data_IF_756048748986
#
_entry.id   IF_756048748986
#
_cell.length_a   1.000
_cell.length_b   1.000
_cell.length_c   1.000
_cell.angle_alpha   90.00
_cell.angle_beta   90.00
_cell.angle_gamma   90.00
#
_symmetry.space_group_name_H-M   'P 1'
#
loop_
_entity.id
_entity.type
_entity.pdbx_description
1 polymer ?
#
# COMPACT_ATOMS: atom_id res chain seq x y z
N UNK A 1 45.05 39.86 -43.73
CA UNK A 1 43.34 39.40 -44.18
C UNK A 1 43.40 38.74 -43.00
N UNK A 2 43.35 38.60 -41.90
CA UNK A 2 43.23 37.91 -40.83
C UNK A 2 42.25 36.42 -40.67
N UNK A 3 41.90 35.33 -40.71
CA UNK A 3 40.89 34.77 -40.98
C UNK A 3 41.27 34.21 -39.20
N UNK A 4 40.36 34.44 -38.46
CA UNK A 4 40.19 33.89 -36.98
C UNK A 4 39.55 32.63 -36.59
N UNK A 5 40.00 31.43 -36.54
CA UNK A 5 39.67 30.23 -36.50
C UNK A 5 38.84 30.22 -35.23
N UNK A 6 37.46 30.07 -35.24
CA UNK A 6 36.68 29.89 -34.13
C UNK A 6 37.00 28.38 -34.19
N UNK A 7 37.64 28.17 -33.36
CA UNK A 7 36.84 26.56 -32.82
C UNK A 7 36.19 26.48 -31.46
N UNK A 8 35.16 26.09 -32.37
CA UNK A 8 33.35 25.36 -31.89
C UNK A 8 33.90 24.19 -30.87
N UNK A 9 33.98 24.34 -29.65
CA UNK A 9 34.20 23.19 -28.29
C UNK A 9 32.73 22.56 -28.17
N UNK A 10 32.66 21.92 -28.81
CA UNK A 10 31.57 20.95 -28.39
C UNK A 10 31.35 20.79 -27.20
N UNK A 11 31.39 20.89 -25.90
CA UNK A 11 30.95 20.85 -24.75
C UNK A 11 30.07 19.19 -24.78
N UNK A 12 30.23 18.17 -24.89
CA UNK A 12 29.38 17.30 -24.80
C UNK A 12 29.19 16.81 -23.34
N UNK A 13 28.84 17.46 -22.60
CA UNK A 13 28.16 17.27 -21.14
C UNK A 13 27.49 15.55 -21.42
N UNK A 14 28.55 14.72 -21.16
CA UNK A 14 28.18 13.04 -20.90
C UNK A 14 27.02 13.12 -19.60
N UNK A 15 25.79 13.29 -19.56
CA UNK A 15 25.01 12.84 -18.61
C UNK A 15 24.81 11.73 -18.83
N UNK A 16 25.96 11.04 -17.65
CA UNK A 16 25.87 9.90 -16.98
C UNK A 16 24.70 9.66 -16.03
N UNK A 17 23.53 9.35 -16.68
CA UNK A 17 22.74 9.33 -15.84
C UNK A 17 23.06 7.68 -14.91
N UNK A 18 23.33 7.83 -13.42
CA UNK A 18 23.63 6.50 -12.97
C UNK A 18 22.47 5.69 -13.11
N UNK A 19 21.99 5.26 -14.20
CA UNK A 19 21.23 4.13 -14.11
C UNK A 19 21.72 3.04 -13.17
N UNK A 20 21.71 2.98 -11.88
CA UNK A 20 21.71 1.77 -11.25
C UNK A 20 20.84 0.51 -11.55
N UNK A 21 21.35 -0.52 -12.55
CA UNK A 21 20.77 -1.52 -12.65
C UNK A 21 20.75 -2.37 -11.64
N UNK A 22 19.51 -3.19 -11.23
CA UNK A 22 19.09 -3.73 -10.40
C UNK A 22 19.56 -4.90 -9.71
N UNK A 23 20.59 -5.40 -11.08
CA UNK A 23 21.63 -6.79 -11.13
C UNK A 23 20.32 -8.03 -11.13
N UNK A 24 20.88 -8.89 -10.90
CA UNK A 24 20.18 -10.38 -10.66
C UNK A 24 18.84 -10.51 -9.88
N UNK A 25 18.05 -11.02 -10.59
CA UNK A 25 17.07 -11.21 -9.08
C UNK A 25 17.73 -12.14 -8.39
N UNK A 26 17.37 -11.71 -6.72
CA UNK A 26 18.04 -12.80 -5.65
C UNK A 26 16.95 -12.66 -4.87
N UNK A 27 16.68 -14.03 -3.70
CA UNK A 27 15.60 -14.03 -2.70
C UNK A 27 16.36 -13.52 -1.60
N UNK A 28 16.65 -13.54 -0.26
CA UNK A 28 16.84 -13.56 0.98
C UNK A 28 16.25 -13.30 2.14
N UNK A 29 16.30 -13.93 2.89
CA UNK A 29 15.49 -14.75 4.01
C UNK A 29 15.51 -13.76 5.47
N UNK A 30 14.51 -13.19 5.88
CA UNK A 30 14.78 -12.13 7.18
C UNK A 30 14.14 -12.75 8.20
N UNK A 31 14.99 -12.55 9.64
CA UNK A 31 14.23 -13.20 10.69
C UNK A 31 13.42 -12.24 11.07
N UNK A 32 12.16 -12.40 11.58
CA UNK A 32 11.58 -11.15 12.57
C UNK A 32 11.14 -12.39 13.84
N UNK A 33 10.70 -11.48 14.79
CA UNK A 33 10.22 -11.95 15.78
C UNK A 33 8.65 -12.30 15.41
N UNK A 34 7.98 -11.67 14.59
CA UNK A 34 6.22 -11.70 14.18
C UNK A 34 5.57 -11.10 15.63
N UNK A 35 6.22 -10.11 16.16
CA UNK A 35 5.08 -10.06 17.62
C UNK A 35 4.32 -8.46 17.46
N UNK A 36 4.87 -7.50 16.00
CA UNK A 36 4.62 -6.22 15.80
C UNK A 36 2.84 -6.44 16.04
N UNK A 37 2.29 -5.03 16.14
CA UNK A 37 0.75 -4.92 16.08
C UNK A 37 0.74 -3.71 14.96
N UNK A 38 1.93 -3.24 14.28
CA UNK A 38 2.34 -2.40 13.00
C UNK A 38 2.75 -2.82 12.35
N UNK A 39 2.24 -2.65 10.84
CA UNK A 39 3.32 -2.65 9.73
C UNK A 39 2.67 -1.19 8.59
N UNK A 40 4.56 -0.61 8.57
CA UNK A 40 4.55 0.20 7.87
C UNK A 40 4.99 -0.34 7.12
N UNK A 41 4.65 0.28 5.45
CA UNK A 41 5.50 0.06 4.16
C UNK A 41 6.05 1.20 3.78
N UNK A 42 6.93 1.45 2.81
CA UNK A 42 6.62 2.79 1.66
C UNK A 42 8.26 2.76 1.18
N UNK A 43 7.91 3.66 0.14
CA UNK A 43 8.75 3.41 -1.20
C UNK A 43 8.77 2.50 -2.13
N UNK A 44 7.53 2.22 -3.15
CA UNK A 44 7.54 1.42 -3.71
C UNK A 44 7.47 -0.61 -3.45
N UNK A 45 7.56 -0.71 -2.53
CA UNK A 45 7.50 -1.89 -2.33
C UNK A 45 6.39 -2.56 -2.60
N UNK A 46 6.07 -4.03 -2.82
CA UNK A 46 5.30 -5.10 -3.01
C UNK A 46 5.21 -6.16 -1.94
N UNK A 47 4.11 -5.95 -1.09
CA UNK A 47 3.97 -7.13 0.47
C UNK A 47 2.95 -8.20 -0.08
N UNK A 48 3.00 -9.02 0.14
CA UNK A 48 2.30 -10.42 0.29
C UNK A 48 2.24 -10.64 1.50
N UNK A 49 0.88 -10.88 2.15
CA UNK A 49 0.90 -11.79 3.34
C UNK A 49 0.47 -12.94 2.89
N UNK A 50 0.67 -13.76 3.24
CA UNK A 50 0.43 -15.36 2.95
C UNK A 50 0.49 -15.97 3.96
N UNK A 51 -0.34 -17.31 4.30
CA UNK A 51 -0.59 -18.06 5.57
C UNK A 51 0.56 -19.17 5.00
N UNK A 52 0.85 -19.34 4.34
CA UNK A 52 1.97 -20.52 3.55
C UNK A 52 3.43 -20.23 4.02
N UNK A 53 3.23 -18.98 4.13
CA UNK A 53 4.90 -17.99 4.23
C UNK A 53 5.17 -18.03 6.16
N UNK A 54 5.92 -18.57 6.57
CA UNK A 54 6.92 -18.87 8.03
C UNK A 54 7.79 -17.79 8.10
N UNK A 55 8.65 -17.15 7.39
CA UNK A 55 9.51 -16.37 7.45
C UNK A 55 9.20 -15.29 6.34
N UNK A 56 9.97 -13.84 6.51
CA UNK A 56 10.20 -12.85 5.73
C UNK A 56 10.96 -13.41 4.33
N UNK A 57 10.28 -13.17 3.60
CA UNK A 57 11.07 -13.02 2.49
C UNK A 57 11.37 -12.08 1.48
N UNK A 58 12.77 -11.33 0.94
CA UNK A 58 12.65 -10.85 0.36
C UNK A 58 13.35 -10.88 -1.44
N UNK A 59 12.07 -10.63 -2.35
CA UNK A 59 12.86 -10.66 -3.54
C UNK A 59 12.85 -9.64 -4.54
N UNK A 60 14.17 -9.12 -5.00
CA UNK A 60 14.78 -8.15 -5.46
C UNK A 60 15.72 -8.55 -6.41
N UNK A 61 16.29 -7.16 -7.12
CA UNK A 61 17.86 -7.27 -7.65
C UNK A 61 18.89 -7.12 -6.79
N UNK A 62 19.93 -8.22 -6.93
CA UNK A 62 20.99 -8.21 -5.82
C UNK A 62 21.85 -6.38 -5.63
N UNK A 63 21.85 -5.72 -6.55
CA UNK A 63 21.89 -4.44 -6.22
C UNK A 63 21.17 -3.27 -5.14
N UNK A 64 20.08 -3.88 -5.04
CA UNK A 64 18.65 -3.09 -4.95
C UNK A 64 18.92 -3.92 -3.30
N UNK A 65 19.34 -5.06 -3.22
CA UNK A 65 18.78 -5.81 -1.61
C UNK A 65 19.29 -5.17 -0.31
N UNK A 66 20.91 -4.81 -0.63
CA UNK A 66 21.04 -4.05 0.59
C UNK A 66 20.95 -2.60 0.75
N UNK A 67 19.79 -1.50 -0.19
CA UNK A 67 19.06 -0.68 0.14
C UNK A 67 17.46 -1.12 0.97
N UNK A 68 17.04 -2.16 0.53
CA UNK A 68 15.76 -2.99 1.81
C UNK A 68 15.81 -2.65 3.21
N UNK A 69 15.61 -2.24 4.00
CA UNK A 69 14.85 -1.87 5.39
C UNK A 69 14.31 -3.07 5.95
N UNK A 70 14.28 -3.74 6.98
CA UNK A 70 13.49 -4.33 7.21
C UNK A 70 13.81 -4.58 9.09
N UNK A 71 12.88 -4.00 10.08
CA UNK A 71 13.58 -2.99 10.91
C UNK A 71 11.85 -4.05 11.96
N UNK A 72 12.04 -4.79 12.87
CA UNK A 72 10.89 -4.69 13.93
C UNK A 72 11.17 -3.88 15.48
N UNK A 73 10.62 -3.28 15.65
CA UNK A 73 10.80 -2.19 16.84
C UNK A 73 9.88 -1.65 17.36
N UNK A 74 9.42 -1.56 18.46
CA UNK A 74 8.52 -0.96 19.65
C UNK A 74 7.03 -1.19 18.79
N UNK A 75 6.88 -2.23 18.92
CA UNK A 75 5.55 -2.74 18.07
C UNK A 75 5.30 -2.68 16.68
N UNK A 76 6.26 -2.22 16.06
CA UNK A 76 6.42 -1.97 14.54
C UNK A 76 7.28 -2.60 13.68
N UNK A 77 6.55 -3.28 12.56
CA UNK A 77 7.81 -3.47 11.44
C UNK A 77 7.32 -2.85 10.44
N UNK A 78 8.70 -1.86 10.82
CA UNK A 78 9.13 -0.67 9.62
C UNK A 78 9.77 -1.28 8.48
N UNK A 79 9.15 -1.57 6.93
CA UNK A 79 9.16 -2.12 5.30
C UNK A 79 9.57 -0.93 4.42
N UNK A 80 10.97 -0.27 4.48
CA UNK A 80 11.00 0.70 3.38
C UNK A 80 12.75 0.47 2.75
N UNK A 81 12.55 1.17 1.54
CA UNK A 81 13.85 1.49 1.06
C UNK A 81 14.52 2.37 1.69
N UNK A 82 16.25 2.53 1.93
CA UNK A 82 17.06 3.60 2.11
C UNK A 82 16.38 4.60 0.97
N UNK A 83 16.52 5.66 2.04
CA UNK A 83 16.72 7.75 1.33
C UNK A 83 17.31 7.25 0.06
N UNK A 84 17.02 8.04 -0.73
CA UNK A 84 17.25 8.28 -1.97
C UNK A 84 18.21 6.98 -2.85
N UNK A 85 17.38 6.00 -2.67
CA UNK A 85 17.69 4.87 -3.50
C UNK A 85 16.89 4.94 -4.90
N UNK A 86 17.35 5.18 -5.47
CA UNK A 86 16.42 5.00 -6.88
C UNK A 86 16.96 3.61 -7.57
N UNK A 87 16.11 2.99 -8.45
CA UNK A 87 16.32 1.90 -9.11
C UNK A 87 15.58 1.94 -11.04
N UNK A 88 16.07 1.43 -11.60
CA UNK A 88 15.29 1.49 -12.78
C UNK A 88 15.32 -0.21 -13.34
N UNK A 89 13.88 -0.70 -13.88
CA UNK A 89 13.35 -2.01 -14.24
C UNK A 89 13.31 -2.72 -12.48
N UNK A 90 12.99 -2.69 -11.64
CA UNK A 90 13.47 -3.26 -10.66
C UNK A 90 12.10 -3.20 -9.80
N UNK A 91 11.63 -4.78 -9.12
CA UNK A 91 10.88 -4.03 -8.09
C UNK A 91 11.46 -4.86 -6.59
N UNK A 92 10.67 -4.68 -5.49
CA UNK A 92 11.01 -5.30 -4.30
C UNK A 92 9.13 -5.81 -3.74
N UNK A 93 9.99 -7.75 -3.98
CA UNK A 93 8.50 -8.22 -3.63
C UNK A 93 9.18 -8.69 -2.20
N UNK A 94 7.97 -8.79 -0.99
CA UNK A 94 8.36 -9.32 0.34
C UNK A 94 7.13 -10.23 0.41
N UNK A 95 7.08 -11.39 0.82
CA UNK A 95 6.55 -12.09 1.43
C UNK A 95 6.44 -12.05 3.32
N UNK A 96 5.13 -11.81 3.36
CA UNK A 96 5.12 -11.79 5.13
C UNK A 96 4.48 -12.91 5.65
N UNK A 97 4.59 -13.48 6.59
CA UNK A 97 3.53 -14.72 7.33
C UNK A 97 2.35 -13.54 7.78
N UNK A 98 1.14 -14.43 7.95
CA UNK A 98 0.19 -13.99 8.75
C UNK A 98 -0.03 -13.70 10.17
N UNK A 99 -0.17 -12.38 10.66
CA UNK A 99 0.42 -11.52 12.22
C UNK A 99 -1.08 -11.37 12.41
N UNK A 100 -1.40 -12.36 13.58
CA UNK A 100 -2.83 -12.01 13.87
C UNK A 100 -3.17 -11.17 14.89
N UNK A 101 -1.64 -10.80 14.93
CA UNK A 101 -1.94 -9.02 16.19
C UNK A 101 -1.86 -8.17 15.26
N UNK A 102 -2.02 -8.12 14.14
CA UNK A 102 -2.22 -6.92 13.68
C UNK A 102 -3.19 -6.14 13.15
N UNK A 103 -3.00 -4.66 14.38
CA UNK A 103 -4.09 -3.93 14.18
C UNK A 103 -4.06 -2.52 13.52
N UNK A 104 -2.85 -2.38 12.85
CA UNK A 104 -2.96 -1.25 11.83
C UNK A 104 -2.01 -1.04 10.85
N UNK A 105 -2.38 -1.25 9.50
CA UNK A 105 -1.34 -1.30 8.37
C UNK A 105 -1.35 0.30 8.07
N UNK A 106 -0.17 0.58 7.76
CA UNK A 106 0.15 1.58 6.51
C UNK A 106 0.98 1.53 5.62
N UNK A 107 0.22 2.10 4.66
CA UNK A 107 1.36 2.27 3.07
C UNK A 107 1.19 3.43 2.53
N UNK A 108 2.40 3.43 2.06
CA UNK A 108 2.83 5.16 1.30
C UNK A 108 3.33 4.73 0.00
N UNK A 109 3.61 5.81 -0.49
CA UNK A 109 4.90 5.93 -1.62
C UNK A 109 4.85 5.20 -2.92
N UNK A 110 3.69 4.74 -3.25
CA UNK A 110 3.15 3.76 -4.03
C UNK A 110 3.38 2.33 -3.67
N UNK A 111 3.59 1.84 -2.37
CA UNK A 111 3.68 0.61 -1.94
C UNK A 111 2.43 0.23 -2.11
N UNK A 112 2.23 -1.29 -2.17
CA UNK A 112 1.23 -2.24 -2.58
C UNK A 112 1.28 -3.20 -1.61
N UNK A 113 0.29 -3.89 -1.18
CA UNK A 113 0.11 -5.06 -0.39
C UNK A 113 -1.38 -6.06 -0.60
N UNK A 114 -1.15 -7.12 -0.74
CA UNK A 114 -2.18 -8.14 -1.15
C UNK A 114 -1.95 -9.53 -0.04
N UNK A 115 -2.77 -9.90 0.11
CA UNK A 115 -3.30 -11.20 1.25
C UNK A 115 -4.49 -11.21 1.92
N UNK A 116 -4.37 -11.68 2.94
CA UNK A 116 -5.38 -12.17 3.96
C UNK A 116 -5.01 -11.54 5.42
N UNK A 117 -6.57 -10.95 5.99
CA UNK A 117 -6.44 -10.17 7.24
C UNK A 117 -7.22 -10.72 7.94
N UNK A 118 -7.21 -10.66 9.38
CA UNK A 118 -8.39 -11.41 10.49
C UNK A 118 -7.97 -10.58 11.61
N UNK A 119 -8.83 -9.52 11.73
CA UNK A 119 -8.81 -9.02 13.40
C UNK A 119 -10.17 -8.73 13.92
N UNK A 120 -9.76 -8.20 15.77
CA UNK A 120 -11.72 -7.36 16.00
C UNK A 120 -11.30 -6.32 15.60
N UNK A 121 -9.80 -5.70 15.44
CA UNK A 121 -9.90 -4.29 15.39
C UNK A 121 -8.53 -3.94 14.29
N UNK A 122 -8.89 -3.36 13.19
CA UNK A 122 -7.47 -2.86 12.08
C UNK A 122 -7.84 -1.69 11.66
N UNK A 123 -7.20 -0.78 11.70
CA UNK A 123 -7.29 0.45 10.99
C UNK A 123 -6.03 0.12 10.05
N UNK A 124 -6.38 0.89 8.44
CA UNK A 124 -5.71 0.78 7.50
C UNK A 124 -5.73 2.25 7.17
N UNK A 125 -4.38 2.38 7.14
CA UNK A 125 -4.06 3.80 6.68
C UNK A 125 -2.94 3.92 4.75
N UNK A 126 -3.69 4.25 4.45
CA UNK A 126 -2.98 4.50 2.50
C UNK A 126 -3.18 6.07 2.27
N UNK A 127 -1.88 6.54 1.74
CA UNK A 127 -1.54 7.55 0.90
C UNK A 127 -0.22 7.52 -0.15
N UNK A 128 -0.79 8.33 -1.41
CA UNK A 128 0.28 8.80 -2.09
C UNK A 128 0.44 7.38 -2.89
N UNK A 129 -0.82 6.96 -3.37
CA UNK A 129 -0.93 6.47 -4.93
C UNK A 129 -0.25 4.73 -4.09
N UNK A 130 -1.14 4.18 -2.81
CA UNK A 130 -0.48 3.04 -2.70
C UNK A 130 -1.63 2.15 -2.31
N UNK A 131 -1.65 1.13 -2.54
CA UNK A 131 -3.29 -0.02 -2.58
C UNK A 131 -2.70 -1.16 -1.73
N UNK A 132 -4.31 -1.57 -1.50
CA UNK A 132 -4.54 -2.74 -0.45
C UNK A 132 -5.54 -3.17 -1.22
N UNK A 133 -5.16 -4.73 -1.75
CA UNK A 133 -6.29 -5.75 -2.21
C UNK A 133 -6.17 -6.70 -1.14
N UNK A 134 -6.55 -6.58 -0.32
CA UNK A 134 -6.88 -7.61 1.11
C UNK A 134 -8.51 -8.44 0.75
N UNK A 135 -8.74 -9.52 1.53
CA UNK A 135 -9.49 -10.76 2.29
C UNK A 135 -9.41 -10.74 3.37
N UNK A 136 -10.86 -11.21 3.92
CA UNK A 136 -11.08 -11.48 5.14
C UNK A 136 -11.57 -11.02 6.19
N UNK A 137 -11.41 -10.87 7.27
CA UNK A 137 -12.96 -10.31 8.47
C UNK A 137 -12.10 -9.59 9.31
N UNK A 138 -12.55 -8.36 9.50
CA UNK A 138 -12.28 -7.81 10.31
C UNK A 138 -13.45 -6.93 11.10
N UNK A 139 -13.79 -6.89 12.18
CA UNK A 139 -14.90 -6.95 13.15
C UNK A 139 -15.17 -5.44 12.93
N UNK A 140 -14.46 -4.32 13.63
CA UNK A 140 -14.14 -3.23 13.37
C UNK A 140 -13.16 -2.52 12.48
N UNK A 141 -13.60 -1.98 11.19
CA UNK A 141 -12.59 -1.39 10.16
C UNK A 141 -12.44 0.17 10.59
N UNK A 142 -11.46 0.63 10.06
CA UNK A 142 -10.83 1.32 9.84
C UNK A 142 -10.22 2.43 8.59
N UNK A 143 -10.86 3.16 7.88
CA UNK A 143 -10.33 3.39 6.33
C UNK A 143 -9.68 4.62 6.62
N UNK A 144 -8.46 5.20 6.51
CA UNK A 144 -7.91 6.65 6.16
C UNK A 144 -7.32 6.50 4.61
N UNK A 145 -7.66 6.63 3.41
CA UNK A 145 -7.37 7.35 2.38
C UNK A 145 -7.48 8.51 2.04
N UNK A 146 -6.22 8.29 1.32
CA UNK A 146 -5.92 9.74 0.86
C UNK A 146 -5.27 9.50 -0.65
N UNK A 147 -4.97 10.68 -1.52
CA UNK A 147 -3.89 11.10 -2.04
C UNK A 147 -3.67 10.08 -3.25
N UNK A 148 -5.24 9.64 -3.98
CA UNK A 148 -5.25 8.42 -5.17
C UNK A 148 -5.13 7.17 -4.49
N UNK A 149 -5.29 6.77 -2.94
CA UNK A 149 -4.81 5.47 -2.44
C UNK A 149 -6.25 4.91 -2.09
N UNK A 150 -6.14 3.06 -2.35
CA UNK A 150 -7.43 2.38 -2.61
C UNK A 150 -7.23 1.03 -1.64
N UNK A 151 -8.47 0.55 -1.55
CA UNK A 151 -8.91 -0.56 -1.35
C UNK A 151 -9.09 -1.46 -2.37
N UNK A 152 -8.19 -2.36 -3.07
CA UNK A 152 -9.00 -2.94 -4.23
C UNK A 152 -9.74 -3.62 -4.60
N UNK A 153 -10.64 -3.53 -5.30
CA UNK A 153 -11.43 -4.67 -5.84
C UNK A 153 -11.48 -6.32 -5.86
N UNK A 154 -11.59 -6.82 -4.73
CA UNK A 154 -11.33 -8.74 -4.59
C UNK A 154 -12.77 -9.07 -4.57
N UNK A 155 -13.15 -9.66 -5.81
CA UNK A 155 -14.27 -10.23 -5.43
C UNK A 155 -14.92 -11.88 -4.99
N UNK A 156 -15.19 -12.44 -4.22
CA UNK A 156 -15.03 -13.27 -3.58
C UNK A 156 -16.60 -13.68 -2.97
N UNK A 157 -16.96 -15.34 -3.61
CA UNK A 157 -18.30 -15.37 -3.63
C UNK A 157 -19.75 -14.51 -3.77
N UNK A 158 -19.18 -13.44 -4.46
CA UNK A 158 -20.35 -12.53 -4.94
C UNK A 158 -20.38 -11.59 -3.83
N UNK A 159 -19.48 -11.08 -3.49
CA UNK A 159 -18.94 -9.84 -2.50
C UNK A 159 -17.54 -9.90 -2.40
N UNK A 160 -17.40 -8.47 -2.47
CA UNK A 160 -16.08 -7.60 -1.56
C UNK A 160 -15.26 -8.64 -0.76
N UNK A 161 -13.58 -8.77 -1.12
CA UNK A 161 -13.22 -10.32 -0.24
C UNK A 161 -12.85 -9.36 1.00
N UNK A 162 -12.68 -8.49 1.18
CA UNK A 162 -12.29 -7.48 2.99
C UNK A 162 -13.66 -7.45 3.67
N UNK A 163 -14.35 -7.89 4.70
CA UNK A 163 -15.36 -7.96 5.11
C UNK A 163 -15.20 -7.58 6.55
N UNK A 164 -16.57 -6.57 6.77
CA UNK A 164 -16.27 -6.25 8.39
C UNK A 164 -18.34 -6.15 9.33
N UNK A 165 -17.80 -5.56 10.14
CA UNK A 165 -19.05 -5.02 10.64
C UNK A 165 -19.52 -3.90 11.06
N UNK A 166 -18.72 -3.25 11.65
CA UNK A 166 -18.49 -2.39 11.41
C UNK A 166 -17.57 -1.41 10.53
N UNK A 167 -17.55 -0.01 10.07
CA UNK A 167 -16.70 0.39 9.11
C UNK A 167 -16.66 1.84 9.63
N UNK A 168 -15.31 2.74 9.87
CA UNK A 168 -15.55 3.58 9.97
C UNK A 168 -14.90 4.30 9.34
N UNK A 169 -14.93 5.28 7.87
CA UNK A 169 -14.32 5.98 6.37
C UNK A 169 -14.04 6.79 6.35
N UNK A 170 -12.44 7.50 6.76
CA UNK A 170 -12.37 8.85 6.14
C UNK A 170 -11.29 8.42 4.82
N UNK A 171 -12.00 9.01 3.78
CA UNK A 171 -11.67 9.15 1.76
C UNK A 171 -10.75 10.59 1.50
N UNK A 172 -10.26 10.88 0.88
CA UNK A 172 -9.94 12.45 -0.16
C UNK A 172 -8.68 12.34 -1.02
N UNK A 173 -8.99 12.84 -1.96
CA UNK A 173 -8.17 12.81 -3.07
C UNK A 173 -8.23 11.92 -3.79
N UNK A 174 -9.11 11.78 -4.51
CA UNK A 174 -9.50 10.33 -5.45
C UNK A 174 -9.06 9.12 -5.15
N UNK A 175 -9.74 8.85 -3.86
CA UNK A 175 -9.49 7.47 -3.09
C UNK A 175 -10.45 6.64 -3.11
N UNK A 176 -10.57 5.31 -3.42
CA UNK A 176 -11.38 4.66 -3.99
C UNK A 176 -11.43 2.82 -2.95
N UNK A 177 -12.59 2.80 -1.58
CA UNK A 177 -12.63 1.54 -1.09
C UNK A 177 -13.94 0.39 -1.73
N UNK A 178 -13.19 -0.82 -1.89
CA UNK A 178 -14.18 -1.40 -2.01
C UNK A 178 -14.22 -2.55 -1.00
N UNK A 179 -15.37 -2.45 -0.06
CA UNK A 179 -15.63 -3.57 1.43
C UNK A 179 -16.73 -3.99 1.19
N UNK A 180 -17.12 -5.07 1.98
CA UNK A 180 -18.47 -5.65 2.11
C UNK A 180 -18.77 -5.35 3.64
N UNK A 181 -19.66 -4.95 4.41
CA UNK A 181 -20.48 -4.80 5.68
C UNK A 181 -21.61 -4.72 5.60
N UNK A 182 -21.79 -6.08 6.62
CA UNK A 182 -23.60 -6.23 6.99
C UNK A 182 -23.87 -5.52 8.65
N UNK A 183 -23.53 -4.49 9.04
CA UNK A 183 -23.60 -3.93 10.15
C UNK A 183 -23.45 -2.28 9.97
N UNK A 184 -23.12 -2.05 10.27
CA UNK A 184 -22.58 -0.02 10.27
C UNK A 184 -21.39 0.01 9.16
N UNK A 185 -21.61 1.43 8.47
CA UNK A 185 -20.89 2.10 7.90
C UNK A 185 -20.61 3.61 8.34
N UNK A 186 -19.61 3.69 9.44
CA UNK A 186 -19.77 5.13 9.55
C UNK A 186 -18.95 6.36 8.64
N UNK A 187 -19.92 7.44 8.02
CA UNK A 187 -18.74 8.39 7.00
C UNK A 187 -18.73 9.31 7.78
N UNK A 188 -17.01 9.76 8.32
CA UNK A 188 -16.61 10.33 8.91
C UNK A 188 -15.75 11.54 7.83
N UNK A 189 -15.57 11.04 6.56
CA UNK A 189 -14.98 12.36 5.70
C UNK A 189 -14.87 11.40 4.26
N UNK A 190 -15.48 12.09 3.33
CA UNK A 190 -15.47 11.25 1.36
C UNK A 190 -15.25 12.88 1.06
N UNK A 191 -14.35 13.25 0.40
CA UNK A 191 -13.95 14.28 -0.85
C UNK A 191 -13.32 14.02 -1.21
N UNK A 192 -13.41 15.02 -2.68
CA UNK A 192 -12.13 14.85 -3.81
C UNK A 192 -12.24 13.51 -4.42
N UNK A 193 -13.41 13.97 -4.89
CA UNK A 193 -13.70 12.59 -6.04
C UNK A 193 -13.02 11.65 -5.50
N UNK A 194 -13.89 10.90 -3.98
CA UNK A 194 -13.26 9.53 -3.75
C UNK A 194 -14.71 8.88 -3.71
N UNK A 195 -14.45 7.59 -4.02
CA UNK A 195 -15.79 6.68 -4.21
C UNK A 195 -15.60 5.28 -3.23
N UNK A 196 -16.47 5.13 -2.08
CA UNK A 196 -16.51 4.34 -1.51
C UNK A 196 -17.80 2.87 -2.35
N UNK A 197 -17.55 1.80 -2.75
CA UNK A 197 -18.49 0.86 -2.99
C UNK A 197 -17.84 -0.25 -2.05
N UNK A 198 -19.51 -0.54 -1.84
CA UNK A 198 -19.96 -1.74 -0.67
C UNK A 198 -21.01 -2.97 -1.04
N UNK A 199 -20.69 -4.07 -0.82
CA UNK A 199 -21.78 -5.36 -0.74
C UNK A 199 -22.40 -5.13 1.24
N UNK A 200 -23.19 -6.09 0.99
CA UNK A 200 -23.73 -6.42 1.94
C UNK A 200 -24.79 -5.70 2.95
N UNK A 201 -25.37 -5.45 3.76
CA UNK A 201 -26.45 -5.40 4.19
C UNK A 201 -25.98 -3.52 4.81
N UNK A 202 -25.04 -3.15 4.98
CA UNK A 202 -25.19 -2.03 6.36
C UNK A 202 -25.75 -0.70 6.11
N UNK A 203 -26.09 -0.41 7.60
CA UNK A 203 -26.43 1.09 7.77
C UNK A 203 -25.64 2.06 7.67
N UNK A 204 -26.18 2.98 6.49
CA UNK A 204 -24.65 4.51 6.33
C UNK A 204 -25.58 5.42 7.30
N UNK A 205 -24.18 5.91 8.31
CA UNK A 205 -24.39 6.45 9.40
C UNK A 205 -23.48 7.97 8.71
N UNK A 206 -24.30 8.94 8.18
CA UNK A 206 -22.98 10.33 8.14
C UNK A 206 -23.25 10.83 9.28
N UNK A 207 -21.65 10.84 9.85
CA UNK A 207 -21.13 11.72 10.97
C UNK A 207 -20.14 13.16 11.06
N UNK A 208 -20.12 13.35 9.50
CA UNK A 208 -18.86 14.44 8.87
C UNK A 208 -19.08 14.65 7.91
N UNK A 209 -18.71 14.97 6.57
CA UNK A 209 -18.65 15.78 5.48
C UNK A 209 -18.82 14.80 4.58
N UNK A 210 -19.75 15.00 3.84
CA UNK A 210 -19.14 14.63 1.94
C UNK A 210 -18.98 15.87 0.92
N UNK A 211 -18.48 15.41 -0.43
CA UNK A 211 -18.26 16.24 -1.27
C UNK A 211 -19.42 16.05 -2.47
N UNK A 212 -19.97 17.22 -3.50
CA UNK A 212 -20.90 16.41 -4.05
C UNK A 212 -20.17 15.75 -5.43
N UNK A 213 -18.59 15.59 -5.41
CA UNK A 213 -17.89 14.89 -6.57
C UNK A 213 -17.73 13.27 -6.13
N UNK A 214 -18.07 12.68 -4.42
CA UNK A 214 -17.84 11.38 -4.23
C UNK A 214 -19.15 11.16 -3.91
N UNK A 215 -19.01 9.69 -4.39
CA UNK A 215 -20.03 8.59 -3.86
C UNK A 215 -20.12 7.67 -3.27
N UNK A 216 -21.00 7.06 -2.77
CA UNK A 216 -21.12 5.75 -1.89
C UNK A 216 -22.25 5.37 -2.20
N UNK A 217 -21.97 3.58 -2.99
CA UNK A 217 -22.40 3.12 -3.62
C UNK A 217 -22.48 1.07 -3.36
N UNK A 218 -24.04 1.18 -3.15
CA UNK A 218 -24.42 -0.32 -2.68
C UNK A 218 -24.07 -1.11 -3.87
N UNK A 219 -23.25 -2.09 -3.95
CA UNK A 219 -23.02 -3.13 -5.15
C UNK A 219 -23.64 -4.71 -4.84
N UNK A 220 -24.54 -4.97 -6.00
CA UNK A 220 -25.10 -6.04 -6.03
C UNK A 220 -24.17 -7.01 -7.33
N UNK A 221 -23.32 -7.86 -6.43
CA UNK A 221 -22.61 -8.75 -7.52
C UNK A 221 -23.14 -10.20 -7.76
#
# INVERSE_FOLDING_TARGET
MNYRNITLIFLLSALFGCDKFAGVKVTETFNIENTYSELYVSNAINVVISDTAEEVKVTTGENLLPNVIIEEKDDILDIRLKDGTYFFNSTVNIELPVNPNLTKLTLSNASDIEGDVNAEELTINLRNASDAKLKGYVKKLTLNLKDASGIKKNIINNRYGLSCDECAVSMKDASDAYIHCDGTIRIVKLSGASDLHYTGNAEIILTGSTSSSSDIKHDVL
#
